data_IF_616746979829
#
_entry.id   IF_616746979829
#
_cell.length_a   1.000
_cell.length_b   1.000
_cell.length_c   1.000
_cell.angle_alpha   90.00
_cell.angle_beta   90.00
_cell.angle_gamma   90.00
#
_symmetry.space_group_name_H-M   'P 1'
#
loop_
_entity.id
_entity.type
_entity.pdbx_description
1 polymer ?
#
# COMPACT_ATOMS: atom_id res chain seq x y z
N UNK A 1 6.43 24.83 7.15
CA UNK A 1 5.13 26.10 7.01
C UNK A 1 4.32 24.56 7.04
N UNK A 2 3.11 25.04 7.51
CA UNK A 2 2.32 23.87 8.34
C UNK A 2 1.02 23.30 7.31
N UNK A 3 1.38 21.88 7.52
CA UNK A 3 0.20 20.77 7.29
C UNK A 3 -0.99 21.45 8.03
N UNK A 4 -2.37 21.64 7.51
CA UNK A 4 -3.55 22.13 8.19
C UNK A 4 -3.96 20.84 8.44
N UNK A 5 -4.56 20.57 9.91
CA UNK A 5 -4.85 18.88 10.22
C UNK A 5 -6.12 19.79 11.88
N UNK A 6 -7.20 19.00 10.84
CA UNK A 6 -8.65 19.44 11.44
C UNK A 6 -9.07 18.50 12.41
N UNK A 7 -9.32 17.89 13.38
CA UNK A 7 -10.18 17.02 13.82
C UNK A 7 -9.47 15.67 14.10
N UNK A 8 -8.28 15.76 13.20
CA UNK A 8 -7.72 14.28 13.23
C UNK A 8 -6.31 14.57 14.50
N UNK A 9 -5.93 13.18 15.13
CA UNK A 9 -5.23 13.18 16.23
C UNK A 9 -4.23 11.67 15.94
N UNK A 10 -2.90 12.26 16.34
CA UNK A 10 -2.12 11.09 16.29
C UNK A 10 -2.36 9.60 17.12
N UNK A 11 -2.75 8.68 16.19
CA UNK A 11 -3.18 7.95 17.05
C UNK A 11 -2.94 6.34 17.06
N UNK A 12 -3.06 5.16 17.92
CA UNK A 12 -2.99 4.09 17.48
C UNK A 12 -4.01 2.94 17.72
N UNK A 13 -4.92 4.11 18.08
CA UNK A 13 -6.24 3.08 18.11
C UNK A 13 -7.29 3.21 16.63
N UNK A 14 -7.84 2.13 16.32
CA UNK A 14 -8.47 2.03 15.40
C UNK A 14 -7.28 1.79 13.89
N UNK A 15 -6.18 1.41 14.55
CA UNK A 15 -4.81 0.89 13.54
C UNK A 15 -5.52 0.12 12.23
N UNK A 16 -5.09 1.10 11.12
CA UNK A 16 -4.68 0.61 9.70
C UNK A 16 -3.90 -0.99 9.78
N UNK A 17 -2.55 -0.38 10.84
CA UNK A 17 -1.31 -1.16 10.82
C UNK A 17 -1.74 -1.12 12.64
N UNK A 18 -0.56 -2.58 12.54
CA UNK A 18 -0.59 -3.06 14.33
C UNK A 18 0.56 -2.56 14.80
N UNK A 19 1.86 -1.60 14.24
CA UNK A 19 2.33 -0.55 14.94
C UNK A 19 2.48 0.49 14.27
N UNK A 20 3.17 1.80 14.44
CA UNK A 20 3.27 3.29 13.90
C UNK A 20 1.69 4.15 14.27
N UNK A 21 1.81 5.41 14.86
CA UNK A 21 1.05 6.04 14.76
C UNK A 21 0.10 6.57 13.49
N UNK A 22 -1.39 6.07 13.21
CA UNK A 22 -1.86 6.87 12.22
C UNK A 22 -2.70 7.98 12.31
N UNK A 23 -3.10 8.82 11.28
CA UNK A 23 -4.20 10.39 11.57
C UNK A 23 -5.87 9.29 12.08
N UNK A 24 -6.11 9.54 13.19
CA UNK A 24 -7.66 8.99 13.49
C UNK A 24 -8.58 10.26 13.66
N UNK A 25 -9.38 10.64 13.01
CA UNK A 25 -10.48 11.00 12.83
C UNK A 25 -11.69 10.65 13.50
N UNK A 26 -11.70 11.34 15.10
CA UNK A 26 -13.33 10.47 15.66
C UNK A 26 -14.11 11.94 16.52
N UNK A 27 -13.22 12.76 16.69
CA UNK A 27 -13.77 13.93 17.27
C UNK A 27 -14.69 14.58 15.80
N UNK A 28 -16.19 15.38 16.68
CA UNK A 28 -16.90 16.21 16.26
C UNK A 28 -16.42 16.91 15.67
N UNK A 29 -17.02 18.32 14.90
CA UNK A 29 -16.22 19.72 14.37
C UNK A 29 -15.84 19.33 12.88
N UNK A 30 -15.00 19.92 12.40
CA UNK A 30 -14.23 19.86 10.78
C UNK A 30 -13.17 18.54 11.21
N UNK A 31 -13.45 17.95 10.30
CA UNK A 31 -12.82 16.48 9.86
C UNK A 31 -11.75 17.01 8.29
N UNK A 32 -10.80 17.36 8.38
CA UNK A 32 -9.87 17.87 7.53
C UNK A 32 -8.06 17.68 7.53
N UNK A 33 -7.55 16.72 6.41
CA UNK A 33 -6.52 16.70 5.88
C UNK A 33 -6.55 17.88 4.95
N UNK A 34 -5.26 18.80 4.92
CA UNK A 34 -4.62 19.31 3.74
C UNK A 34 -2.79 18.99 3.64
N UNK A 35 -2.63 18.78 3.13
CA UNK A 35 -1.07 18.92 2.11
C UNK A 35 -0.77 20.30 1.87
N UNK A 36 0.53 20.55 2.52
CA UNK A 36 1.37 21.91 1.35
C UNK A 36 0.78 22.10 0.45
N UNK A 37 1.33 22.92 -0.55
CA UNK A 37 1.30 22.54 -1.67
C UNK A 37 2.65 21.74 -2.20
N UNK A 38 2.53 21.09 -3.32
CA UNK A 38 2.79 19.97 -3.50
C UNK A 38 3.30 20.65 -4.96
N UNK A 39 4.42 19.72 -5.64
CA UNK A 39 4.73 19.74 -6.82
C UNK A 39 4.07 18.55 -7.84
N UNK A 40 3.22 18.76 -8.30
CA UNK A 40 2.58 17.95 -8.91
C UNK A 40 2.90 17.51 -10.38
N UNK A 41 3.53 18.33 -10.83
CA UNK A 41 3.95 18.46 -12.23
C UNK A 41 3.94 16.93 -13.32
N UNK A 42 4.66 16.18 -12.54
CA UNK A 42 5.23 14.95 -12.86
C UNK A 42 4.95 13.49 -12.20
N UNK A 43 3.95 14.22 -11.11
CA UNK A 43 3.07 13.10 -10.30
C UNK A 43 2.08 12.06 -10.91
N UNK A 44 2.21 10.63 -11.46
CA UNK A 44 1.06 10.43 -11.51
C UNK A 44 0.01 9.40 -10.80
N UNK A 45 0.11 9.16 -9.14
CA UNK A 45 -0.65 8.76 -8.36
C UNK A 45 -0.21 9.54 -7.37
N UNK A 46 -1.69 9.42 -6.45
CA UNK A 46 -1.49 9.27 -4.94
C UNK A 46 -1.88 8.69 -4.28
N UNK A 47 -1.39 7.80 -3.48
CA UNK A 47 -1.24 6.55 -2.81
C UNK A 47 -1.50 6.94 -0.85
N UNK A 48 -2.12 6.44 -0.20
CA UNK A 48 -2.70 6.09 1.20
C UNK A 48 -2.93 4.82 1.47
N UNK A 49 -2.74 4.62 3.04
CA UNK A 49 -4.10 3.47 3.59
C UNK A 49 -5.47 4.52 3.97
N UNK A 50 -6.47 3.84 4.16
CA UNK A 50 -7.48 4.55 4.09
C UNK A 50 -8.41 3.32 4.70
N UNK A 51 -9.22 3.61 6.18
CA UNK A 51 -9.83 2.48 6.82
C UNK A 51 -11.31 3.55 7.30
N UNK A 52 -11.93 3.32 6.77
CA UNK A 52 -13.53 3.96 7.33
C UNK A 52 -14.46 3.15 7.90
N UNK A 53 -14.71 3.68 9.40
CA UNK A 53 -15.36 2.76 10.65
C UNK A 53 -14.16 2.14 11.15
N UNK A 54 -14.36 2.20 12.80
CA UNK A 54 -13.42 1.14 13.30
C UNK A 54 -14.19 -0.12 14.37
N UNK A 55 -13.64 -0.88 14.28
CA UNK A 55 -14.11 -2.40 15.01
C UNK A 55 -14.50 -3.61 14.10
N UNK A 56 -15.57 -4.56 15.28
CA UNK A 56 -15.60 -5.62 14.07
C UNK A 56 -17.23 -5.62 13.31
N UNK A 57 -17.88 -4.29 13.94
CA UNK A 57 -19.09 -3.87 13.41
C UNK A 57 -19.15 -3.44 11.94
N UNK A 58 -20.16 -3.30 11.11
CA UNK A 58 -20.26 -2.47 10.29
C UNK A 58 -20.31 -1.22 10.39
N UNK A 59 -19.87 -0.08 9.90
CA UNK A 59 -20.05 1.21 10.44
C UNK A 59 -21.46 1.94 9.81
N UNK A 60 -21.72 3.03 10.80
CA UNK A 60 -23.13 3.62 10.68
C UNK A 60 -23.45 3.64 8.57
N UNK A 61 -24.44 3.42 8.70
CA UNK A 61 -24.43 3.66 7.06
C UNK A 61 -25.10 5.10 6.77
N UNK A 62 -25.27 6.13 7.19
CA UNK A 62 -25.77 7.27 8.02
C UNK A 62 -24.45 8.08 7.49
N UNK A 63 -22.91 7.29 8.01
CA UNK A 63 -21.76 8.42 7.84
C UNK A 63 -21.64 8.92 6.23
N UNK A 64 -21.34 10.14 6.39
CA UNK A 64 -20.98 10.94 5.24
C UNK A 64 -19.31 10.32 4.88
N UNK A 65 -19.70 10.12 3.57
CA UNK A 65 -18.21 10.12 2.59
C UNK A 65 -16.89 10.50 3.47
N UNK A 66 -15.73 9.97 2.74
CA UNK A 66 -14.54 11.04 2.82
C UNK A 66 -14.45 11.28 1.45
N UNK A 67 -14.09 12.95 1.37
CA UNK A 67 -13.62 13.36 -0.37
C UNK A 67 -12.21 13.38 -0.16
N UNK A 68 -11.69 12.96 -1.53
CA UNK A 68 -9.89 13.58 -1.21
C UNK A 68 -10.68 14.35 -2.74
N UNK A 69 -9.91 15.55 -2.91
CA UNK A 69 -9.82 16.73 -3.52
C UNK A 69 -8.86 17.61 -3.49
N UNK A 70 -8.74 18.21 -4.85
CA UNK A 70 -7.38 18.67 -5.26
C UNK A 70 -7.77 20.07 -5.20
N UNK A 71 -6.33 20.78 -5.07
CA UNK A 71 -7.07 22.61 -5.48
C UNK A 71 -5.39 23.35 -6.25
N UNK A 72 -5.15 23.89 -7.34
CA UNK A 72 -4.37 24.77 -8.19
C UNK A 72 -4.29 26.21 -7.40
N UNK A 73 -4.77 26.73 -7.03
CA UNK A 73 -5.20 27.82 -6.28
C UNK A 73 -5.22 28.15 -5.27
N UNK A 74 -4.50 27.45 -5.12
CA UNK A 74 -4.09 27.79 -3.13
C UNK A 74 -5.41 27.86 -2.13
N UNK A 75 -6.04 27.18 -2.56
CA UNK A 75 -7.37 26.56 -1.83
C UNK A 75 -8.28 27.39 -1.73
N UNK A 76 -8.59 28.11 -2.96
CA UNK A 76 -9.96 28.95 -3.38
C UNK A 76 -11.50 27.77 -3.75
N UNK A 77 -10.44 27.39 -4.51
CA UNK A 77 -11.48 26.34 -5.26
C UNK A 77 -11.22 24.85 -5.54
N UNK A 78 -11.77 23.63 -5.34
CA UNK A 78 -11.93 22.71 -4.88
C UNK A 78 -12.46 21.21 -5.80
N UNK A 79 -11.71 20.54 -7.03
CA UNK A 79 -11.67 19.59 -7.51
C UNK A 79 -11.84 18.73 -7.01
N UNK A 80 -12.93 17.37 -7.11
CA UNK A 80 -13.27 16.09 -6.88
C UNK A 80 -12.01 14.99 -7.19
N UNK A 81 -11.11 14.23 -6.70
CA UNK A 81 -10.40 13.51 -7.11
C UNK A 81 -11.02 12.13 -6.74
N UNK A 82 -11.63 11.97 -5.62
CA UNK A 82 -12.57 9.92 -5.34
C UNK A 82 -13.64 10.86 -4.08
N UNK A 83 -14.36 10.00 -3.68
CA UNK A 83 -15.61 9.23 -2.73
C UNK A 83 -15.11 8.40 -2.62
N UNK A 84 -14.98 8.16 -0.99
CA UNK A 84 -14.95 7.27 -0.25
C UNK A 84 -16.26 6.96 0.54
N UNK A 85 -17.04 6.28 0.37
CA UNK A 85 -17.95 5.69 0.78
C UNK A 85 -17.82 4.44 2.06
N UNK A 86 -18.77 5.09 3.19
CA UNK A 86 -18.75 4.02 4.13
C UNK A 86 -19.51 2.87 3.87
N UNK A 87 -19.42 1.85 4.23
CA UNK A 87 -19.87 0.39 3.23
C UNK A 87 -19.54 -1.05 4.84
N UNK A 88 -20.66 -2.06 4.52
CA UNK A 88 -20.38 -3.10 5.45
C UNK A 88 -18.60 -4.03 5.18
N UNK A 89 -17.67 -3.53 4.16
CA UNK A 89 -16.36 -3.66 4.56
C UNK A 89 -15.63 -2.97 4.69
N UNK A 90 -15.86 -1.46 4.31
CA UNK A 90 -15.21 -0.78 4.55
C UNK A 90 -14.47 -0.16 5.63
N UNK A 91 -14.60 -0.76 7.13
CA UNK A 91 -14.11 -0.91 8.34
C UNK A 91 -12.63 -1.72 8.42
N UNK A 92 -12.72 -2.49 7.53
CA UNK A 92 -11.04 -3.19 6.51
C UNK A 92 -10.33 -1.47 6.12
N UNK A 93 -9.01 -1.83 6.70
CA UNK A 93 -7.98 -1.52 5.88
C UNK A 93 -7.60 -1.46 4.64
N UNK A 94 -7.26 -0.51 3.55
CA UNK A 94 -7.12 -0.65 2.31
C UNK A 94 -6.27 0.69 1.77
N UNK A 95 -5.28 -0.24 0.69
CA UNK A 95 -4.39 0.80 0.05
C UNK A 95 -5.14 1.24 -1.26
N UNK A 96 -5.33 2.45 -0.99
CA UNK A 96 -5.47 3.60 -1.81
C UNK A 96 -4.68 3.95 -3.42
N UNK A 97 -4.36 3.98 -4.36
CA UNK A 97 -3.79 4.14 -5.12
C UNK A 97 -4.52 4.91 -6.55
N UNK A 98 -4.65 6.20 -6.48
CA UNK A 98 -5.50 7.05 -7.62
C UNK A 98 -4.08 7.57 -8.83
N UNK A 99 -4.68 7.78 -10.05
CA UNK A 99 -4.17 8.37 -10.80
C UNK A 99 -4.69 9.60 -10.71
N UNK A 100 -3.48 10.96 -10.80
CA UNK A 100 -3.05 12.22 -10.59
C UNK A 100 -3.93 12.61 -12.10
N UNK A 101 -5.09 13.46 -11.99
CA UNK A 101 -5.54 13.56 -13.22
C UNK A 101 -4.74 14.92 -14.19
N UNK A 102 -5.04 15.36 -15.44
CA UNK A 102 -3.94 16.34 -15.66
C UNK A 102 -3.85 17.49 -15.50
N UNK A 103 -5.39 18.07 -15.14
CA UNK A 103 -5.78 19.41 -14.43
C UNK A 103 -5.07 19.24 -13.24
N UNK A 104 -4.88 18.39 -12.26
CA UNK A 104 -4.24 18.49 -10.96
C UNK A 104 -2.48 18.66 -11.18
N UNK A 105 -2.06 18.46 -11.99
CA UNK A 105 -0.64 18.22 -12.16
C UNK A 105 -0.05 19.72 -12.56
N UNK A 106 0.34 20.45 -11.77
CA UNK A 106 1.08 21.52 -11.87
C UNK A 106 2.16 21.57 -10.28
N UNK A 107 2.97 22.60 -10.64
CA UNK A 107 4.02 23.11 -9.89
C UNK A 107 3.22 23.34 -8.21
N UNK A 108 2.18 24.03 -8.36
CA UNK A 108 1.51 23.89 -6.91
C UNK A 108 0.14 23.60 -6.59
N UNK A 109 0.16 22.78 -6.35
CA UNK A 109 -1.25 21.73 -6.16
C UNK A 109 -1.31 21.06 -4.62
N UNK A 110 -1.89 21.84 -3.99
CA UNK A 110 -2.71 20.79 -2.46
C UNK A 110 -3.83 19.72 -2.88
N UNK A 111 -3.64 18.57 -2.10
CA UNK A 111 -4.56 17.77 -1.79
C UNK A 111 -5.27 17.90 -0.60
N UNK A 112 -6.80 17.64 -0.19
CA UNK A 112 -7.38 17.60 1.13
C UNK A 112 -8.32 16.45 0.97
N UNK A 113 -8.71 15.31 2.11
CA UNK A 113 -9.32 14.82 2.59
C UNK A 113 -10.02 15.67 3.50
N UNK A 114 -11.27 15.29 3.24
CA UNK A 114 -12.97 15.94 4.20
C UNK A 114 -13.87 15.20 4.27
N UNK A 115 -14.42 15.20 5.23
CA UNK A 115 -15.68 14.33 5.49
C UNK A 115 -16.77 15.92 5.66
N UNK A 116 -17.80 15.59 4.87
CA UNK A 116 -18.91 16.77 5.23
C UNK A 116 -19.82 16.59 6.30
N UNK A 117 -20.06 17.63 6.71
CA UNK A 117 -20.90 17.10 7.92
C UNK A 117 -22.06 18.28 8.10
N UNK A 118 -23.36 18.41 8.17
CA UNK A 118 -23.98 19.75 8.44
C UNK A 118 -23.79 20.53 9.74
N UNK A 119 -23.91 19.79 10.68
CA UNK A 119 -23.97 19.59 11.91
C UNK A 119 -22.65 19.91 13.26
N UNK A 120 -21.59 19.27 12.07
CA UNK A 120 -20.55 19.17 12.53
C UNK A 120 -20.74 17.85 13.65
N UNK A 121 -21.52 16.85 13.51
CA UNK A 121 -21.60 15.83 14.02
C UNK A 121 -20.98 14.42 13.60
N UNK A 122 -20.60 13.41 13.91
CA UNK A 122 -20.21 12.04 12.87
C UNK A 122 -20.29 11.13 13.16
N UNK A 123 -21.29 9.88 12.46
CA UNK A 123 -21.68 8.74 12.62
C UNK A 123 -20.15 7.85 13.22
N UNK A 124 -19.88 7.59 12.20
CA UNK A 124 -18.29 7.08 12.29
C UNK A 124 -17.04 8.13 11.75
N UNK A 125 -16.13 6.81 12.63
CA UNK A 125 -14.70 7.22 12.77
C UNK A 125 -14.10 7.27 11.55
N UNK A 126 -12.60 7.90 10.78
CA UNK A 126 -12.15 6.96 9.56
C UNK A 126 -10.37 7.49 10.07
N UNK A 127 -9.77 6.70 9.36
CA UNK A 127 -8.29 6.73 9.45
C UNK A 127 -6.77 6.61 8.08
N UNK A 128 -6.29 7.38 8.12
CA UNK A 128 -5.48 7.53 7.20
C UNK A 128 -3.95 7.45 7.90
N UNK A 129 -3.47 6.59 6.77
CA UNK A 129 -2.10 6.37 6.98
C UNK A 129 -0.89 6.24 5.52
N UNK A 130 0.16 6.84 5.80
CA UNK A 130 1.24 6.91 4.98
C UNK A 130 2.16 6.03 5.77
N UNK A 131 2.28 4.84 4.86
CA UNK A 131 3.54 3.63 5.31
C UNK A 131 4.12 3.55 3.68
N UNK A 132 4.08 4.54 3.09
CA UNK A 132 5.60 4.53 1.80
C UNK A 132 6.57 5.91 2.32
N UNK A 133 7.67 5.78 2.44
CA UNK A 133 9.01 6.37 2.54
C UNK A 133 9.91 6.61 1.91
N UNK A 134 9.98 7.57 1.25
CA UNK A 134 11.40 8.05 0.46
C UNK A 134 11.07 7.64 -0.90
N UNK A 135 9.92 6.73 -1.17
CA UNK A 135 9.09 6.57 -2.48
C UNK A 135 8.13 7.90 -3.72
N UNK A 136 8.51 7.81 -4.41
CA UNK A 136 7.71 8.33 -5.80
C UNK A 136 7.40 7.23 -6.50
N UNK A 137 6.15 7.40 -7.35
CA UNK A 137 5.72 6.70 -8.72
C UNK A 137 6.48 7.61 -9.61
N UNK A 138 7.45 7.00 -10.42
CA UNK A 138 8.46 7.71 -11.86
C UNK A 138 8.55 7.13 -12.88
N UNK A 139 8.62 7.50 -13.70
CA UNK A 139 9.08 6.99 -15.00
C UNK A 139 11.03 6.79 -15.21
N UNK A 140 11.11 7.56 -14.29
CA UNK A 140 13.17 8.25 -14.72
C UNK A 140 13.91 6.53 -14.74
N UNK A 141 13.23 5.70 -14.41
CA UNK A 141 13.38 4.39 -14.07
C UNK A 141 13.48 3.63 -15.66
N UNK A 142 12.66 4.76 -16.71
CA UNK A 142 12.11 3.74 -17.50
C UNK A 142 11.17 2.31 -16.98
N UNK A 143 10.47 1.37 -17.59
CA UNK A 143 9.74 0.41 -17.76
C UNK A 143 10.71 -0.56 -16.92
N UNK A 144 10.24 -0.61 -15.87
CA UNK A 144 10.86 -1.59 -15.00
C UNK A 144 10.16 -3.16 -15.27
N UNK A 145 9.25 -3.11 -14.99
CA UNK A 145 7.89 -4.28 -15.60
C UNK A 145 6.97 -3.28 -16.42
N UNK A 146 6.17 -2.18 -16.57
CA UNK A 146 5.68 -1.86 -17.80
C UNK A 146 5.60 -0.24 -17.36
N UNK A 147 5.53 1.09 -17.74
CA UNK A 147 4.76 1.82 -17.58
C UNK A 147 5.87 3.09 -16.43
N UNK A 148 5.33 3.17 -15.71
CA UNK A 148 5.86 3.82 -14.36
C UNK A 148 6.09 2.70 -12.76
N UNK A 149 6.70 2.58 -12.29
CA UNK A 149 7.41 2.29 -11.18
C UNK A 149 7.38 3.01 -10.32
N UNK A 150 7.29 2.33 -9.06
CA UNK A 150 7.91 2.87 -7.75
C UNK A 150 8.89 3.40 -7.46
N UNK A 151 9.60 4.25 -7.40
CA UNK A 151 11.08 4.68 -7.40
C UNK A 151 11.22 5.09 -6.26
N UNK A 152 12.19 5.18 -5.18
CA UNK A 152 12.93 5.25 -4.34
C UNK A 152 14.24 6.06 -4.28
N UNK A 153 14.33 7.33 -3.99
CA UNK A 153 14.68 8.67 -4.90
C UNK A 153 15.23 9.19 -3.30
N UNK A 154 14.52 9.39 -2.29
CA UNK A 154 14.18 10.22 -1.07
C UNK A 154 15.60 10.50 -0.88
N UNK A 155 16.03 11.59 0.10
CA UNK A 155 17.10 11.74 1.18
C UNK A 155 16.88 11.41 2.40
N UNK A 156 15.65 10.80 2.53
CA UNK A 156 15.42 10.26 3.93
C UNK A 156 15.05 9.17 3.77
N UNK A 157 14.37 7.99 5.14
CA UNK A 157 14.34 6.58 5.21
C UNK A 157 13.40 6.31 3.30
N UNK A 158 13.71 5.29 3.24
CA UNK A 158 13.54 4.15 1.77
C UNK A 158 12.90 2.88 2.34
N UNK A 159 11.65 2.91 2.40
CA UNK A 159 11.09 1.67 2.98
C UNK A 159 9.45 1.93 2.17
N UNK A 160 9.09 0.60 1.95
CA UNK A 160 7.45 0.29 1.23
C UNK A 160 7.66 -1.34 2.89
N UNK A 161 6.04 -0.49 2.92
CA UNK A 161 5.50 -1.36 3.70
C UNK A 161 4.10 -2.22 3.43
N UNK A 162 3.81 -3.29 3.21
CA UNK A 162 2.26 -3.92 3.21
C UNK A 162 1.44 -3.97 4.62
N UNK A 163 0.15 -4.51 4.23
CA UNK A 163 -0.77 -4.26 5.30
C UNK A 163 -0.65 -5.46 6.10
N UNK A 164 -0.78 -5.89 7.13
CA UNK A 164 -1.29 -7.10 7.44
C UNK A 164 -1.93 -7.74 6.78
N UNK A 165 -1.72 -9.06 6.11
CA UNK A 165 -1.78 -9.75 5.23
C UNK A 165 -2.53 -11.18 5.61
N UNK A 166 -3.52 -11.88 4.90
CA UNK A 166 -2.99 -13.18 5.27
C UNK A 166 -2.33 -14.44 4.21
N UNK A 167 -1.55 -14.93 4.68
CA UNK A 167 -0.57 -15.26 3.88
C UNK A 167 -0.64 -17.15 4.32
N UNK A 168 -1.62 -17.48 4.84
CA UNK A 168 -1.27 -18.77 5.06
C UNK A 168 -1.92 -19.89 3.70
N UNK A 169 -2.20 -19.27 2.67
CA UNK A 169 -2.01 -19.89 1.29
C UNK A 169 -1.04 -18.96 0.27
N UNK A 170 -0.56 -18.11 0.73
CA UNK A 170 0.40 -18.01 -0.12
C UNK A 170 1.96 -18.98 0.10
N UNK A 171 2.50 -18.95 -1.21
CA UNK A 171 3.60 -19.68 -1.58
C UNK A 171 4.75 -18.58 -1.87
N UNK A 172 4.51 -17.56 -2.37
CA UNK A 172 5.63 -16.86 -2.83
C UNK A 172 5.42 -15.09 -2.97
N UNK A 173 6.84 -14.28 -3.38
CA UNK A 173 6.30 -13.18 -3.01
C UNK A 173 7.24 -12.36 -4.61
N UNK A 174 6.45 -12.27 -5.58
CA UNK A 174 7.00 -11.96 -6.89
C UNK A 174 7.12 -9.99 -7.00
N UNK A 175 7.99 -9.85 -7.68
CA UNK A 175 8.10 -8.60 -8.34
C UNK A 175 9.00 -8.18 -9.28
N UNK A 176 9.21 -6.89 -9.65
CA UNK A 176 10.31 -6.60 -10.78
C UNK A 176 11.14 -5.02 -9.65
N UNK A 177 12.26 -5.19 -10.01
CA UNK A 177 13.17 -5.06 -9.68
C UNK A 177 14.29 -4.09 -10.22
N UNK A 178 14.42 -2.90 -9.81
CA UNK A 178 15.97 -2.42 -10.74
C UNK A 178 16.52 -1.47 -9.62
N UNK A 179 17.56 -1.16 -9.99
CA UNK A 179 19.24 -0.25 -9.17
C UNK A 179 19.28 0.66 -9.90
N UNK A 180 19.76 1.75 -9.54
CA UNK A 180 20.46 3.08 -9.89
C UNK A 180 19.76 3.57 -11.58
N UNK A 181 18.74 3.99 -11.14
CA UNK A 181 17.47 4.82 -12.07
C UNK A 181 18.59 6.24 -12.44
N UNK A 182 19.06 7.03 -11.06
CA UNK A 182 19.57 8.33 -11.20
C UNK A 182 21.61 7.51 -10.65
N UNK A 183 21.46 7.22 -9.67
CA UNK A 183 22.99 7.01 -8.73
C UNK A 183 22.95 5.29 -8.56
N UNK A 184 23.46 4.76 -8.86
CA UNK A 184 23.33 3.36 -8.13
C UNK A 184 24.39 2.95 -6.61
N UNK A 185 23.56 1.96 -5.84
CA UNK A 185 24.35 1.91 -4.70
C UNK A 185 25.74 1.66 -5.09
N UNK A 186 26.21 1.67 -3.86
CA UNK A 186 28.29 1.69 -4.07
C UNK A 186 28.76 0.59 -3.28
N UNK A 187 27.86 0.51 -2.11
CA UNK A 187 28.71 -1.06 -1.40
C UNK A 187 27.02 -1.47 -0.70
N UNK A 188 27.39 -2.77 0.48
CA UNK A 188 26.40 -3.84 0.51
C UNK A 188 25.43 -3.14 1.18
N UNK A 189 25.80 -2.06 2.05
CA UNK A 189 24.55 -1.70 3.52
C UNK A 189 23.93 -0.71 2.43
N UNK A 190 23.90 -0.75 0.89
CA UNK A 190 22.76 0.27 0.51
C UNK A 190 21.67 -1.02 -0.30
N UNK A 191 22.13 -2.27 -0.22
CA UNK A 191 21.30 -3.28 -0.51
C UNK A 191 19.72 -3.26 -0.17
N UNK A 192 18.96 -3.23 -0.82
CA UNK A 192 17.81 -3.29 0.12
C UNK A 192 17.08 -4.65 0.33
N UNK A 193 16.72 -4.59 1.30
CA UNK A 193 16.28 -5.80 2.47
C UNK A 193 14.96 -6.39 1.80
N UNK A 194 14.30 -7.42 1.92
CA UNK A 194 12.83 -8.05 1.98
C UNK A 194 12.70 -8.33 2.75
N UNK A 195 11.57 -8.21 3.94
CA UNK A 195 11.91 -8.63 5.73
C UNK A 195 10.25 -8.85 5.40
N UNK A 196 9.45 -9.57 6.85
CA UNK A 196 8.88 -9.78 7.27
C UNK A 196 8.40 -9.58 8.83
N UNK A 197 7.45 -9.38 9.21
CA UNK A 197 7.03 -9.17 10.39
C UNK A 197 5.90 -10.12 10.68
N UNK A 198 5.44 -10.74 12.31
CA UNK A 198 4.67 -11.40 12.20
C UNK A 198 3.69 -11.01 13.79
N UNK A 199 4.28 -9.77 14.00
CA UNK A 199 3.93 -9.02 15.40
C UNK A 199 3.56 -7.65 15.04
N UNK A 200 3.37 -7.59 13.54
CA UNK A 200 2.99 -5.46 13.27
C UNK A 200 4.10 -4.90 13.19
N UNK A 201 5.01 -5.69 12.78
CA UNK A 201 6.27 -4.61 12.46
C UNK A 201 7.59 -4.09 13.88
N UNK A 202 7.10 -4.65 15.00
CA UNK A 202 7.70 -4.69 16.08
C UNK A 202 9.22 -5.19 15.61
N UNK A 203 9.19 -6.62 15.26
CA UNK A 203 10.01 -7.60 15.10
C UNK A 203 10.21 -8.10 13.36
N UNK A 204 11.18 -7.66 12.60
CA UNK A 204 11.55 -7.80 11.05
C UNK A 204 12.56 -8.97 10.70
N UNK A 205 12.23 -10.00 10.45
CA UNK A 205 12.71 -11.42 10.13
C UNK A 205 13.00 -11.28 8.55
N UNK A 206 14.17 -11.30 7.94
CA UNK A 206 15.22 -11.44 6.41
C UNK A 206 14.12 -12.82 5.69
N UNK A 207 14.06 -12.25 4.83
CA UNK A 207 13.43 -13.16 3.73
C UNK A 207 14.60 -13.29 2.76
N UNK A 208 15.20 -12.15 1.75
CA UNK A 208 16.20 -11.70 0.73
C UNK A 208 16.92 -10.47 0.95
N UNK A 209 18.26 -10.29 0.90
CA UNK A 209 18.72 -9.66 0.62
C UNK A 209 18.84 -9.65 -0.52
N UNK A 210 18.46 -7.98 -1.68
CA UNK A 210 18.75 -7.85 -2.99
C UNK A 210 19.98 -7.63 -2.79
N UNK A 211 21.05 -7.48 -3.50
CA UNK A 211 22.68 -7.69 -3.63
C UNK A 211 22.65 -6.20 -4.57
N UNK A 212 22.95 -5.34 -4.24
CA UNK A 212 23.49 -3.55 -4.60
C UNK A 212 24.30 -3.70 -6.02
N UNK A 213 25.00 -4.50 -6.27
CA UNK A 213 25.60 -5.01 -7.56
C UNK A 213 24.89 -5.50 -8.86
N UNK A 214 23.67 -6.45 -8.17
CA UNK A 214 23.03 -6.80 -8.93
C UNK A 214 21.56 -5.70 -9.85
N UNK A 215 21.04 -6.47 -10.81
CA UNK A 215 19.62 -5.56 -10.44
C UNK A 215 19.86 -4.33 -11.29
N UNK A 216 21.38 -3.65 -12.12
CA UNK A 216 21.30 -2.68 -12.56
C UNK A 216 20.70 -2.40 -14.05
N UNK A 217 20.22 -3.29 -14.49
CA UNK A 217 18.81 -3.88 -15.05
C UNK A 217 17.45 -3.89 -14.66
N UNK A 218 16.27 -3.66 -15.21
CA UNK A 218 15.33 -4.22 -14.42
C UNK A 218 15.58 -5.59 -14.74
N UNK A 219 14.85 -6.57 -13.06
CA UNK A 219 14.96 -7.77 -13.30
C UNK A 219 13.99 -8.05 -12.50
N UNK A 220 13.50 -9.50 -12.84
CA UNK A 220 12.49 -10.29 -12.03
C UNK A 220 13.41 -11.46 -10.96
N UNK A 221 12.27 -10.72 -9.84
CA UNK A 221 12.42 -11.43 -7.98
C UNK A 221 11.46 -12.50 -7.96
N UNK A 222 11.75 -13.63 -7.49
CA UNK A 222 10.71 -14.33 -6.71
C UNK A 222 11.87 -14.96 -5.90
N UNK A 223 10.87 -14.46 -4.45
CA UNK A 223 10.92 -15.38 -3.56
C UNK A 223 9.88 -15.98 -2.69
N UNK A 224 10.38 -17.51 -2.31
CA UNK A 224 9.59 -18.39 -1.98
C UNK A 224 9.75 -17.87 -0.28
N UNK A 225 7.91 -18.20 0.26
CA UNK A 225 7.73 -17.61 1.45
C UNK A 225 8.16 -19.06 2.50
N UNK A 226 9.06 -18.71 3.61
CA UNK A 226 9.01 -19.41 4.73
C UNK A 226 7.65 -20.61 5.40
N UNK A 227 8.04 -21.49 5.98
CA UNK A 227 6.48 -21.90 6.44
C UNK A 227 6.12 -20.76 7.82
N UNK A 228 7.04 -20.67 8.62
CA UNK A 228 7.00 -18.95 9.47
C UNK A 228 6.26 -18.30 9.54
N UNK A 229 6.44 -17.61 7.54
CA UNK A 229 5.38 -16.54 7.24
C UNK A 229 4.04 -16.55 6.65
N UNK A 230 3.65 -18.05 6.55
CA UNK A 230 2.77 -18.66 5.78
C UNK A 230 1.00 -18.36 7.09
N UNK A 231 0.82 -17.08 7.38
CA UNK A 231 0.08 -17.05 8.89
C UNK A 231 -0.55 -16.33 8.25
N UNK A 232 -1.95 -15.54 9.38
CA UNK A 232 -2.88 -14.66 9.30
C UNK A 232 -2.17 -13.18 9.99
N UNK A 233 -2.20 -12.06 9.40
CA UNK A 233 -1.66 -11.00 10.15
C UNK A 233 -0.07 -10.73 9.63
N UNK A 234 0.58 -11.44 8.91
CA UNK A 234 1.94 -10.76 8.27
C UNK A 234 2.52 -9.79 7.94
N UNK A 235 3.49 -9.21 8.05
CA UNK A 235 3.72 -7.78 7.24
C UNK A 235 4.74 -7.93 5.73
N UNK A 236 4.95 -7.38 5.57
CA UNK A 236 6.40 -7.14 4.30
C UNK A 236 6.63 -5.91 4.12
N UNK A 237 7.94 -6.12 4.37
CA UNK A 237 8.91 -4.72 3.77
C UNK A 237 9.90 -4.74 2.99
N UNK A 238 10.16 -3.72 2.10
CA UNK A 238 11.30 -3.19 1.84
C UNK A 238 11.92 -2.32 1.91
N UNK A 239 13.24 -2.50 2.55
CA UNK A 239 13.69 -1.59 3.27
C UNK A 239 14.68 -1.40 2.66
N UNK A 240 15.75 -0.18 2.20
CA UNK A 240 16.84 0.78 2.84
C UNK A 240 17.70 1.22 3.73
N UNK A 241 18.66 0.36 4.14
CA UNK A 241 19.09 0.74 5.20
C UNK A 241 20.04 1.86 5.13
N UNK A 242 20.85 2.13 4.19
CA UNK A 242 21.83 2.84 3.82
C UNK A 242 21.81 4.16 2.61
N UNK A 243 21.85 4.94 2.60
CA UNK A 243 22.17 5.42 1.00
C UNK A 243 22.68 6.93 1.38
N UNK A 244 23.03 7.32 0.03
CA UNK A 244 23.93 8.95 0.52
C UNK A 244 23.25 10.08 0.09
N UNK A 245 21.84 9.97 0.45
CA UNK A 245 20.84 11.28 0.23
C UNK A 245 20.30 10.90 -0.88
N UNK A 246 19.66 12.08 -1.38
CA UNK A 246 18.73 12.37 -1.91
C UNK A 246 19.46 12.16 -3.73
N UNK A 247 18.63 11.27 -4.48
CA UNK A 247 19.15 10.68 -5.57
C UNK A 247 20.28 9.99 -6.07
N UNK A 248 20.52 9.65 -4.72
CA UNK A 248 21.87 8.76 -4.69
C UNK A 248 21.07 7.01 -3.94
N UNK A 249 21.79 6.00 -4.64
CA UNK A 249 22.08 4.07 -4.21
C UNK A 249 20.34 4.38 -4.46
N UNK A 250 19.66 4.79 -5.67
CA UNK A 250 17.89 4.83 -5.86
C UNK A 250 18.05 3.52 -6.46
N UNK A 251 16.45 3.55 -6.02
CA UNK A 251 15.82 1.85 -6.41
C UNK A 251 14.50 1.81 -7.12
N UNK A 252 13.95 1.14 -8.01
CA UNK A 252 12.61 1.09 -7.82
C UNK A 252 11.94 -0.17 -8.19
N UNK A 253 11.29 -0.46 -8.11
CA UNK A 253 9.91 -1.91 -7.97
C UNK A 253 9.07 -2.09 -8.40
N UNK A 254 8.29 -2.72 -9.36
CA UNK A 254 7.14 -2.80 -9.81
C UNK A 254 6.94 -3.97 -9.65
N UNK A 255 5.18 -4.12 -10.41
CA UNK A 255 4.45 -5.71 -10.33
C UNK A 255 4.50 -6.70 -9.29
N UNK A 256 4.04 -5.96 -8.49
CA UNK A 256 4.18 -6.82 -7.02
C UNK A 256 3.14 -7.48 -6.61
N UNK A 257 3.40 -8.90 -6.68
CA UNK A 257 2.02 -9.90 -6.41
C UNK A 257 2.91 -11.06 -5.10
N UNK A 258 2.21 -11.05 -4.19
CA UNK A 258 1.64 -11.89 -3.24
C UNK A 258 0.92 -13.28 -3.72
N UNK A 259 1.20 -14.36 -3.59
CA UNK A 259 0.32 -15.32 -3.76
C UNK A 259 0.83 -16.64 -3.60
N UNK A 260 -0.18 -17.80 -3.43
CA UNK A 260 0.19 -19.25 -3.53
C UNK A 260 -1.03 -19.77 -4.61
N UNK A 261 -0.35 -21.47 -4.86
CA UNK A 261 -1.69 -22.02 -5.59
C UNK A 261 -3.16 -22.20 -4.55
N UNK A 262 -4.12 -21.65 -5.38
CA UNK A 262 -5.64 -22.13 -5.16
C UNK A 262 -5.46 -23.49 -4.82
N UNK A 263 -5.83 -24.69 -3.45
CA UNK A 263 -6.04 -25.65 -3.56
C UNK A 263 -7.24 -26.13 -4.52
N UNK A 264 -6.65 -27.08 -5.33
CA UNK A 264 -6.92 -28.08 -5.90
C UNK A 264 -8.23 -29.10 -5.23
N UNK A 265 -9.46 -28.69 -5.75
CA UNK A 265 -10.80 -29.49 -5.12
C UNK A 265 -10.35 -30.78 -5.90
N UNK A 266 -9.71 -31.46 -5.26
CA UNK A 266 -9.54 -33.14 -5.71
C UNK A 266 -11.04 -33.57 -5.78
N UNK A 267 -12.37 -33.19 -6.51
CA UNK A 267 -12.97 -34.28 -6.66
C UNK A 267 -12.60 -35.87 -6.73
N UNK A 268 -13.02 -36.71 -5.95
CA UNK A 268 -12.58 -37.76 -6.13
C UNK A 268 -13.43 -38.17 -6.77
N UNK A 269 -12.94 -39.25 -7.85
CA UNK A 269 -14.29 -40.16 -8.98
C UNK A 269 -14.56 -41.08 -7.58
N UNK A 270 -15.45 -41.30 -7.52
CA UNK A 270 -15.65 -42.59 -6.61
C UNK A 270 -14.90 -43.58 -7.06
N UNK A 271 -14.24 -44.88 -6.70
CA UNK A 271 -14.31 -46.23 -6.98
C UNK A 271 -15.58 -46.29 -6.85
N UNK A 272 -16.74 -46.91 -7.77
CA UNK A 272 -17.24 -48.07 -7.78
C UNK A 272 -16.71 -49.01 -8.08
N UNK A 273 -16.07 -49.93 -7.93
CA UNK A 273 -15.77 -51.30 -7.83
C UNK A 273 -17.63 -52.41 -8.02
N UNK A 274 -18.06 -52.28 -9.19
CA UNK A 274 -18.92 -53.37 -9.67
C UNK A 274 -18.29 -54.32 -10.54
N UNK A 275 -17.43 -55.28 -10.31
CA UNK A 275 -17.35 -56.59 -11.02
C UNK A 275 -18.29 -57.28 -11.20
N UNK A 276 -18.59 -58.06 -12.22
CA UNK A 276 -19.70 -59.26 -12.89
C UNK A 276 -20.86 -58.98 -13.10
N UNK A 277 -21.25 -59.38 -14.14
CA UNK A 277 -21.89 -60.36 -15.16
C UNK A 277 -21.57 -60.25 -16.35
N UNK A 278 -20.95 -61.52 -17.33
CA UNK A 278 -21.46 -61.66 -18.56
C UNK A 278 -22.73 -62.56 -19.05
N UNK A 279 -23.49 -61.94 -19.92
CA UNK A 279 -24.45 -63.05 -20.90
C UNK A 279 -26.14 -62.67 -20.44
N UNK A 280 -26.75 -62.76 -21.82
CA UNK A 280 -28.31 -63.22 -22.20
C UNK A 280 -29.08 -61.95 -21.95
N UNK A 281 -30.31 -62.05 -22.87
CA UNK A 281 -30.28 -62.15 -23.65
C UNK A 281 -30.80 -61.26 -24.88
N UNK A 282 -30.49 -62.00 -26.38
CA UNK A 282 -32.22 -61.60 -27.59
C UNK A 282 -32.63 -59.61 -27.48
#
# INVERSE_FOLDING_TARGET
>A
MSQLLSGGKPSRKCGIMSSGNHLFFSEDGLRMLVTNDLDLSNARFVQFFLRLGCGKAPPDPRSQPVLLQFSVDGGLTWGLLQEFLFSNSSNQARLVALEIPLRARTSSTRLRWWQPSENGHFFSPWVIDQTLTGGKLSTVCGAVASGAALHFSGGCSRQLVTVDLNLTSAEFIQFYFMYGCMIPPSNRNQGVLLEYSLNGGINWHLLTEIFYDLYTKPGFVNVLLPPAARQEGVRVRWWQPQHDGADHSDWAIDNVLIAGRKKKYVKSCGKKHIEHQFKNLR
#
